data_IF_890741210447
#
_entry.id   IF_890741210447
#
_cell.length_a   1.000
_cell.length_b   1.000
_cell.length_c   1.000
_cell.angle_alpha   90.00
_cell.angle_beta   90.00
_cell.angle_gamma   90.00
#
_symmetry.space_group_name_H-M   'P 1'
#
loop_
_entity.id
_entity.type
_entity.pdbx_description
1 polymer ?
#
# COMPACT_ATOMS: atom_id res chain seq x y z
N UNK A 1 -20.46 -31.42 -9.58
CA UNK A 1 -20.19 -30.40 -10.14
C UNK A 1 -21.35 -29.18 -10.62
N UNK A 2 -21.48 -27.50 -10.23
CA UNK A 2 -22.88 -27.00 -11.01
C UNK A 2 -22.24 -25.55 -11.40
N UNK A 3 -23.01 -25.54 -12.30
CA UNK A 3 -22.34 -24.20 -12.88
C UNK A 3 -23.83 -23.24 -12.74
N UNK A 4 -23.31 -22.12 -11.91
CA UNK A 4 -24.23 -20.86 -12.00
C UNK A 4 -23.39 -19.78 -13.23
N UNK A 5 -24.29 -18.78 -13.82
CA UNK A 5 -23.94 -18.08 -14.87
C UNK A 5 -24.56 -16.93 -14.78
N UNK A 6 -24.10 -16.27 -15.09
CA UNK A 6 -24.95 -14.66 -14.85
C UNK A 6 -24.58 -14.10 -16.90
N UNK A 7 -25.59 -13.76 -17.39
CA UNK A 7 -24.80 -12.69 -18.49
C UNK A 7 -26.31 -11.68 -18.52
N UNK A 8 -25.64 -10.32 -18.68
CA UNK A 8 -26.37 -8.96 -18.42
C UNK A 8 -25.52 -8.25 -18.89
N UNK A 9 -26.75 -7.08 -19.24
CA UNK A 9 -25.58 -5.67 -20.18
C UNK A 9 -25.54 -5.00 -18.54
N UNK A 10 -24.25 -4.34 -18.56
CA UNK A 10 -24.11 -3.21 -17.24
C UNK A 10 -24.07 -2.16 -18.04
N UNK A 11 -24.67 -1.30 -17.42
CA UNK A 11 -24.55 0.09 -18.11
C UNK A 11 -23.99 1.55 -17.04
N UNK A 12 -24.27 2.81 -17.51
CA UNK A 12 -23.97 3.83 -16.35
C UNK A 12 -24.82 3.80 -15.06
N UNK A 13 -26.26 3.62 -15.58
CA UNK A 13 -27.26 3.58 -14.59
C UNK A 13 -27.25 2.19 -13.12
N UNK A 14 -26.11 1.17 -13.64
CA UNK A 14 -26.66 0.60 -12.88
C UNK A 14 -24.56 1.36 -11.85
N UNK A 15 -23.76 1.52 -12.58
CA UNK A 15 -22.86 1.97 -11.95
C UNK A 15 -23.07 2.95 -11.03
N UNK A 16 -23.75 4.10 -11.55
CA UNK A 16 -24.84 5.23 -10.87
C UNK A 16 -25.58 4.71 -9.76
N UNK A 17 -26.02 3.40 -9.71
CA UNK A 17 -26.79 2.88 -8.33
C UNK A 17 -25.87 2.24 -7.13
N UNK A 18 -24.55 1.60 -7.80
CA UNK A 18 -23.13 1.45 -7.14
C UNK A 18 -22.17 0.96 -7.72
N UNK A 19 -21.06 1.45 -7.14
CA UNK A 19 -19.90 0.96 -7.73
C UNK A 19 -19.65 -0.59 -8.22
N UNK A 20 -20.07 -1.53 -6.79
CA UNK A 20 -20.04 -2.38 -6.34
C UNK A 20 -21.50 -3.54 -6.17
N UNK A 21 -21.65 -4.52 -7.15
CA UNK A 21 -22.40 -5.17 -7.58
C UNK A 21 -22.20 -6.76 -6.82
N UNK A 22 -23.20 -7.40 -6.49
CA UNK A 22 -22.85 -9.18 -5.84
C UNK A 22 -23.95 -9.85 -6.62
N UNK A 23 -23.28 -10.95 -6.91
CA UNK A 23 -24.13 -12.02 -8.11
C UNK A 23 -23.93 -13.42 -7.16
N UNK A 24 -24.91 -13.73 -6.36
CA UNK A 24 -25.15 -14.77 -6.18
C UNK A 24 -24.85 -16.05 -6.46
N UNK A 25 -23.79 -16.63 -5.71
CA UNK A 25 -23.99 -18.47 -5.49
C UNK A 25 -24.06 -19.38 -4.74
N UNK A 26 -24.79 -20.35 -5.05
CA UNK A 26 -24.64 -21.54 -4.20
C UNK A 26 -23.51 -22.55 -4.05
N UNK A 27 -23.20 -22.48 -2.34
CA UNK A 27 -21.98 -23.37 -1.97
C UNK A 27 -22.79 -24.67 -1.18
N UNK A 28 -22.88 -25.74 -1.87
CA UNK A 28 -23.29 -27.08 -1.68
C UNK A 28 -22.04 -27.21 0.13
N UNK A 29 -23.28 -28.47 0.85
CA UNK A 29 -22.40 -29.05 1.56
C UNK A 29 -21.24 -29.60 0.64
N UNK A 30 -19.85 -29.81 1.71
CA UNK A 30 -18.75 -30.41 1.08
C UNK A 30 -18.29 -30.40 -0.18
N UNK A 31 -18.35 -28.46 0.05
CA UNK A 31 -17.64 -28.37 -1.71
C UNK A 31 -16.05 -28.34 -1.90
N UNK A 32 -15.84 -28.79 -2.50
CA UNK A 32 -14.42 -29.41 -3.05
C UNK A 32 -13.55 -27.87 -3.43
N UNK A 33 -14.08 -26.94 -4.00
CA UNK A 33 -13.92 -25.91 -4.80
C UNK A 33 -14.98 -24.89 -5.34
N UNK A 34 -14.09 -23.33 -5.84
CA UNK A 34 -15.03 -22.25 -6.21
C UNK A 34 -14.41 -22.40 -7.65
N UNK A 35 -14.67 -22.23 -8.50
CA UNK A 35 -14.02 -21.56 -9.81
C UNK A 35 -14.73 -20.25 -10.44
N UNK A 36 -14.19 -19.23 -10.63
CA UNK A 36 -14.78 -18.41 -11.07
C UNK A 36 -14.10 -17.62 -12.66
N UNK A 37 -14.68 -17.03 -13.37
CA UNK A 37 -14.51 -16.52 -14.43
C UNK A 37 -15.30 -15.62 -14.83
N UNK A 38 -14.93 -14.26 -15.20
CA UNK A 38 -15.46 -13.05 -15.72
C UNK A 38 -14.87 -12.99 -17.03
N UNK A 39 -16.01 -13.00 -17.77
CA UNK A 39 -15.62 -12.60 -19.57
C UNK A 39 -15.86 -11.61 -19.78
N UNK A 40 -15.21 -10.43 -20.03
CA UNK A 40 -15.45 -9.08 -20.69
C UNK A 40 -15.33 -9.07 -22.46
N UNK A 41 -15.76 -8.79 -23.04
CA UNK A 41 -15.89 -8.30 -24.28
C UNK A 41 -14.87 -7.00 -24.30
N UNK A 42 -14.03 -7.33 -25.68
CA UNK A 42 -12.86 -6.22 -25.72
C UNK A 42 -13.37 -4.70 -26.10
N UNK A 43 -14.21 -4.07 -25.49
CA UNK A 43 -14.96 -2.53 -25.57
C UNK A 43 -13.48 -1.77 -24.85
N UNK A 44 -13.31 -0.45 -25.73
CA UNK A 44 -12.09 0.11 -25.33
C UNK A 44 -13.13 1.16 -24.41
N UNK A 45 -12.30 1.27 -22.89
CA UNK A 45 -12.54 2.17 -21.86
C UNK A 45 -13.07 1.08 -21.10
N UNK A 46 -13.26 -0.10 -20.95
CA UNK A 46 -14.15 -0.87 -20.04
C UNK A 46 -13.08 -1.66 -18.48
N UNK A 47 -13.48 -1.13 -17.51
CA UNK A 47 -12.34 -2.12 -16.19
C UNK A 47 -13.46 -2.27 -16.01
N UNK A 48 -13.60 -3.37 -15.30
CA UNK A 48 -14.64 -4.44 -14.70
C UNK A 48 -13.50 -4.92 -13.50
N UNK A 49 -13.55 -5.40 -12.34
CA UNK A 49 -12.87 -5.78 -11.58
C UNK A 49 -13.98 -7.29 -10.77
N UNK A 50 -13.41 -8.54 -9.86
CA UNK A 50 -13.82 -8.94 -9.31
C UNK A 50 -13.51 -9.77 -8.01
N UNK A 51 -14.13 -10.03 -7.39
CA UNK A 51 -13.98 -10.41 -5.97
C UNK A 51 -14.81 -11.29 -5.45
N UNK A 52 -14.83 -11.92 -4.49
CA UNK A 52 -15.55 -13.09 -3.49
C UNK A 52 -15.46 -12.56 -1.90
N UNK A 53 -17.18 -12.11 -1.75
CA UNK A 53 -17.44 -12.39 -0.25
C UNK A 53 -18.07 -13.99 0.49
N UNK A 54 -17.81 -14.77 0.90
CA UNK A 54 -17.84 -16.38 1.78
C UNK A 54 -18.92 -15.65 2.75
N UNK A 55 -19.62 -16.97 3.00
CA UNK A 55 -20.43 -16.71 4.20
C UNK A 55 -20.28 -16.45 5.54
N UNK A 56 -18.34 -16.33 5.32
CA UNK A 56 -17.64 -15.96 7.17
C UNK A 56 -16.87 -14.53 6.55
N UNK A 57 -16.88 -13.94 5.44
CA UNK A 57 -16.70 -13.35 5.31
C UNK A 57 -15.74 -12.77 3.88
N UNK A 58 -14.89 -12.10 4.11
CA UNK A 58 -14.45 -11.90 2.29
C UNK A 58 -13.55 -12.42 2.03
N UNK A 59 -13.20 -13.26 0.82
CA UNK A 59 -12.30 -14.05 0.13
C UNK A 59 -11.22 -13.37 -0.78
N UNK A 60 -11.17 -12.21 -1.16
CA UNK A 60 -10.71 -11.92 -2.16
C UNK A 60 -10.81 -10.78 -3.08
N UNK A 61 -9.58 -10.12 -3.82
CA UNK A 61 -10.21 -9.46 -4.75
C UNK A 61 -8.96 -9.47 -5.98
N UNK A 62 -9.33 -9.19 -7.86
CA UNK A 62 -8.24 -9.03 -8.06
C UNK A 62 -7.71 -8.15 -8.74
N UNK A 63 -8.31 -7.38 -8.02
CA UNK A 63 -7.13 -5.56 -8.20
C UNK A 63 -7.18 -5.52 -9.57
N UNK A 64 -8.17 -5.61 -10.38
CA UNK A 64 -7.97 -5.48 -12.15
C UNK A 64 -7.12 -6.24 -12.93
N UNK A 65 -5.94 -7.39 -12.22
CA UNK A 65 -4.93 -7.87 -12.72
C UNK A 65 -5.80 -9.31 -13.41
N UNK A 66 -6.61 -10.03 -12.59
CA UNK A 66 -7.43 -11.26 -13.08
C UNK A 66 -9.00 -11.29 -13.16
N UNK A 67 -9.17 -12.60 -14.49
CA UNK A 67 -10.24 -12.66 -14.78
C UNK A 67 -10.44 -13.82 -14.60
N UNK A 68 -9.91 -14.86 -13.84
CA UNK A 68 -10.52 -15.68 -13.52
C UNK A 68 -9.85 -16.11 -12.16
N UNK A 69 -10.66 -16.46 -11.50
CA UNK A 69 -10.06 -17.37 -9.63
C UNK A 69 -10.25 -18.52 -9.54
N UNK A 70 -9.71 -19.61 -8.78
CA UNK A 70 -10.33 -20.48 -7.97
C UNK A 70 -9.60 -20.15 -6.04
N UNK A 71 -10.62 -21.13 -5.45
CA UNK A 71 -10.84 -20.98 -4.05
C UNK A 71 -11.06 -22.60 -3.42
N UNK A 72 -10.30 -23.04 -3.11
CA UNK A 72 -10.08 -24.53 -2.28
C UNK A 72 -10.31 -24.52 -0.65
N UNK A 73 -9.97 -25.53 -0.41
CA UNK A 73 -10.08 -26.19 1.09
C UNK A 73 -8.76 -25.63 1.58
N UNK A 74 -7.58 -25.76 0.55
CA UNK A 74 -5.89 -25.56 0.78
C UNK A 74 -5.51 -24.61 -0.42
N UNK A 75 -5.94 -24.18 -1.34
CA UNK A 75 -5.49 -23.59 -2.29
C UNK A 75 -5.93 -22.52 -2.65
N UNK A 76 -5.84 -20.88 -3.43
CA UNK A 76 -6.49 -20.28 -3.87
C UNK A 76 -5.15 -19.41 -4.88
N UNK A 77 -6.17 -18.37 -5.55
CA UNK A 77 -5.30 -17.64 -6.54
C UNK A 77 -4.82 -16.87 -5.68
N UNK A 78 -3.46 -15.82 -5.91
CA UNK A 78 -3.04 -15.14 -5.64
C UNK A 78 -4.15 -14.03 -5.60
N UNK A 79 -4.30 -12.95 -4.39
CA UNK A 79 -4.94 -12.03 -4.27
C UNK A 79 -6.29 -12.56 -3.34
N UNK A 80 -6.75 -14.38 -3.17
CA UNK A 80 -7.87 -15.01 -2.63
C UNK A 80 -7.22 -15.74 -1.40
N UNK A 81 -7.89 -15.64 -0.49
CA UNK A 81 -7.73 -16.67 0.74
C UNK A 81 -8.30 -17.89 0.17
N UNK A 82 -7.59 -19.26 0.78
CA UNK A 82 -7.76 -20.46 0.60
C UNK A 82 -8.56 -20.69 2.46
N UNK A 83 -8.99 -21.86 2.27
CA UNK A 83 -9.74 -22.42 3.12
C UNK A 83 -11.44 -22.80 3.17
N UNK A 84 -12.36 -23.02 4.33
CA UNK A 84 -13.15 -24.46 3.89
C UNK A 84 -14.38 -23.72 2.94
N UNK A 85 -15.01 -24.38 2.20
CA UNK A 85 -15.69 -23.37 1.30
C UNK A 85 -17.47 -23.49 2.32
N UNK A 86 -17.83 -22.95 3.47
CA UNK A 86 -18.70 -22.59 4.40
C UNK A 86 -20.28 -22.65 3.38
N UNK A 87 -20.87 -24.01 3.82
CA UNK A 87 -22.09 -23.94 2.63
C UNK A 87 -23.61 -23.06 3.26
N UNK A 88 -23.63 -22.66 2.15
CA UNK A 88 -24.60 -21.26 1.74
C UNK A 88 -24.15 -20.47 0.46
N UNK A 89 -25.26 -19.22 0.88
CA UNK A 89 -24.94 -17.96 -0.70
C UNK A 89 -23.33 -17.71 -0.49
N UNK A 90 -22.62 -17.91 -1.51
CA UNK A 90 -21.51 -16.67 -1.45
C UNK A 90 -22.00 -15.50 -2.40
N UNK A 91 -20.90 -14.84 -2.59
CA UNK A 91 -20.86 -13.64 -3.53
C UNK A 91 -19.78 -12.94 -4.58
N UNK A 92 -20.44 -13.19 -5.86
CA UNK A 92 -18.95 -12.89 -6.63
C UNK A 92 -19.54 -11.32 -6.68
N UNK A 93 -18.47 -10.67 -6.18
CA UNK A 93 -18.34 -9.07 -6.16
C UNK A 93 -17.87 -8.82 -7.49
N UNK A 94 -18.32 -7.72 -8.44
CA UNK A 94 -18.11 -6.98 -9.40
C UNK A 94 -17.88 -4.93 -8.71
N UNK A 95 -16.32 -5.21 -9.55
CA UNK A 95 -15.73 -3.69 -9.62
C UNK A 95 -16.57 -2.77 -11.02
N UNK A 96 -17.36 -2.06 -10.33
CA UNK A 96 -17.72 -1.61 -12.17
C UNK A 96 -17.00 0.02 -12.49
N UNK A 97 -15.84 0.04 -12.69
CA UNK A 97 -14.98 0.87 -12.07
C UNK A 97 -14.94 1.99 -13.37
N UNK A 98 -14.94 1.57 -14.78
CA UNK A 98 -15.17 2.09 -16.08
C UNK A 98 -16.45 1.30 -16.80
N UNK A 99 -17.49 2.10 -17.31
CA UNK A 99 -18.54 1.24 -18.13
C UNK A 99 -18.27 2.14 -19.48
N UNK A 100 -18.54 1.71 -20.64
CA UNK A 100 -19.04 2.69 -21.91
C UNK A 100 -20.33 3.34 -21.77
N UNK A 101 -20.19 4.59 -22.36
CA UNK A 101 -21.92 5.18 -22.46
C UNK A 101 -22.64 4.14 -23.25
N UNK A 102 -22.58 3.32 -23.47
CA UNK A 102 -23.07 2.10 -24.52
C UNK A 102 -23.52 0.67 -23.78
N UNK A 103 -22.90 0.65 -22.75
CA UNK A 103 -22.96 -0.24 -21.59
C UNK A 103 -22.09 -1.42 -21.78
N UNK A 104 -21.81 -2.50 -21.53
CA UNK A 104 -21.14 -3.79 -21.77
C UNK A 104 -21.43 -5.05 -21.29
N UNK A 105 -21.55 -6.13 -22.07
CA UNK A 105 -22.11 -7.23 -21.77
C UNK A 105 -21.24 -8.34 -20.91
N UNK A 106 -21.49 -9.21 -19.67
CA UNK A 106 -20.73 -9.15 -18.85
C UNK A 106 -20.94 -11.02 -18.73
N UNK A 107 -20.12 -11.94 -18.55
CA UNK A 107 -20.70 -13.12 -19.06
C UNK A 107 -19.73 -13.48 -17.11
N UNK A 108 -20.28 -13.56 -16.44
CA UNK A 108 -19.93 -14.50 -14.85
C UNK A 108 -20.24 -15.86 -14.94
N UNK A 109 -18.99 -16.57 -14.99
CA UNK A 109 -19.83 -17.97 -14.66
C UNK A 109 -18.84 -18.78 -13.12
N UNK A 110 -19.53 -19.18 -12.14
CA UNK A 110 -19.29 -19.84 -11.09
C UNK A 110 -19.46 -21.52 -11.28
N UNK A 111 -18.13 -22.14 -10.70
CA UNK A 111 -18.65 -23.60 -11.19
C UNK A 111 -17.79 -23.96 -9.53
N UNK A 112 -18.63 -24.89 -9.42
CA UNK A 112 -19.09 -25.43 -7.86
C UNK A 112 -18.70 -26.93 -8.07
N UNK A 113 -17.50 -27.16 -7.78
CA UNK A 113 -17.01 -28.33 -7.60
C UNK A 113 -15.32 -28.96 -7.66
N UNK A 114 -15.13 -30.01 -7.92
CA UNK A 114 -13.15 -29.94 -8.06
C UNK A 114 -12.63 -28.94 -9.23
N UNK A 115 -11.37 -28.52 -8.46
CA UNK A 115 -10.21 -27.46 -8.82
C UNK A 115 -9.46 -28.13 -9.33
N UNK A 116 -9.01 -28.76 -10.48
CA UNK A 116 -8.05 -29.36 -10.73
C UNK A 116 -6.71 -28.58 -10.86
N UNK A 117 -6.87 -27.35 -10.98
CA UNK A 117 -5.78 -25.90 -11.21
C UNK A 117 -6.13 -25.37 -10.85
N UNK A 118 -5.66 -24.35 -10.05
CA UNK A 118 -6.07 -22.97 -9.35
C UNK A 118 -4.92 -21.91 -10.29
N UNK A 119 -5.47 -20.50 -10.93
CA UNK A 119 -5.01 -19.92 -11.58
C UNK A 119 -3.77 -19.53 -10.84
N UNK A 120 -2.86 -19.31 -11.91
CA UNK A 120 -1.21 -18.19 -11.39
C UNK A 120 -0.96 -19.13 -10.12
N UNK A 121 -1.36 -20.22 -9.67
CA UNK A 121 -0.73 -20.40 -7.94
C UNK A 121 0.69 -20.90 -8.21
N UNK A 122 1.28 -22.21 -9.39
CA UNK A 122 1.81 -22.64 -9.35
C UNK A 122 3.75 -21.66 -9.60
N UNK A 123 2.69 -21.14 -10.75
CA UNK A 123 3.70 -19.84 -11.61
C UNK A 123 4.12 -18.66 -10.12
N UNK A 124 3.72 -18.51 -9.59
CA UNK A 124 3.76 -17.65 -8.14
C UNK A 124 4.67 -18.76 -7.04
N UNK A 125 4.29 -19.75 -6.92
CA UNK A 125 5.20 -20.75 -6.14
C UNK A 125 6.78 -20.74 -6.11
N UNK A 126 6.46 -21.11 -7.93
CA UNK A 126 7.89 -21.17 -8.47
C UNK A 126 8.60 -20.02 -8.64
N UNK A 127 8.26 -18.83 -9.35
CA UNK A 127 8.72 -17.60 -8.77
C UNK A 127 9.06 -17.42 -7.59
N UNK A 128 8.49 -17.12 -6.35
CA UNK A 128 8.91 -17.04 -5.21
C UNK A 128 10.19 -17.98 -4.55
N UNK A 129 10.16 -19.38 -5.20
CA UNK A 129 10.90 -20.41 -4.66
C UNK A 129 12.13 -19.87 -5.59
N UNK A 130 12.26 -19.02 -6.66
CA UNK A 130 13.34 -18.77 -7.60
C UNK A 130 13.75 -17.12 -6.92
N UNK A 131 13.71 -16.78 -6.08
CA UNK A 131 14.15 -15.49 -5.80
C UNK A 131 15.50 -15.82 -4.86
N UNK A 132 16.27 -15.30 -4.81
CA UNK A 132 17.61 -15.12 -3.99
C UNK A 132 17.47 -14.14 -2.72
N UNK A 133 18.16 -14.27 -2.15
CA UNK A 133 18.65 -13.50 -0.94
C UNK A 133 19.45 -12.31 -1.34
N UNK A 134 19.35 -11.52 -2.37
CA UNK A 134 20.70 -10.07 -2.57
C UNK A 134 21.16 -9.86 -1.55
N UNK A 135 22.55 -9.27 -2.15
CA UNK A 135 23.69 -8.83 -1.17
C UNK A 135 22.64 -7.15 -0.92
N UNK A 136 22.92 -7.15 0.43
CA UNK A 136 22.21 -5.81 1.53
C UNK A 136 23.40 -4.38 1.01
N UNK A 137 23.09 -3.69 0.96
CA UNK A 137 24.11 -2.28 1.22
C UNK A 137 24.40 -1.87 2.19
N UNK A 138 25.87 -1.59 2.47
CA UNK A 138 26.45 -0.58 3.65
C UNK A 138 24.94 -0.25 4.18
N UNK A 139 24.80 -0.45 5.31
CA UNK A 139 23.93 0.50 6.30
C UNK A 139 23.97 1.81 6.57
N UNK A 140 23.08 2.98 5.71
CA UNK A 140 23.49 4.43 5.85
C UNK A 140 23.26 4.43 7.54
N UNK A 141 24.01 4.87 8.58
CA UNK A 141 24.03 5.43 9.95
C UNK A 141 23.47 6.91 9.91
N UNK A 142 22.08 7.51 10.17
CA UNK A 142 21.72 8.76 10.64
C UNK A 142 21.89 8.96 12.10
N UNK A 143 22.35 10.30 12.85
CA UNK A 143 22.33 10.55 13.90
C UNK A 143 21.11 10.73 14.19
N UNK A 144 20.58 9.97 15.70
CA UNK A 144 19.44 9.85 16.35
C UNK A 144 19.38 10.47 18.06
N UNK A 145 18.20 10.77 18.67
CA UNK A 145 18.06 11.42 19.61
C UNK A 145 18.58 9.85 20.51
N UNK A 146 18.94 9.81 21.89
CA UNK A 146 19.38 8.91 22.63
C UNK A 146 18.20 7.97 23.00
N UNK A 147 18.75 6.38 22.72
CA UNK A 147 17.81 5.45 22.60
C UNK A 147 17.10 5.08 21.50
N UNK A 148 17.35 5.87 20.23
CA UNK A 148 16.71 5.51 18.93
C UNK A 148 18.01 5.27 18.20
N UNK A 149 16.93 4.99 16.82
CA UNK A 149 17.92 4.72 15.25
C UNK A 149 16.95 4.91 14.49
N UNK A 150 17.57 5.35 13.42
CA UNK A 150 17.06 5.44 12.57
C UNK A 150 17.40 3.84 10.98
N UNK A 151 15.77 3.57 10.57
CA UNK A 151 15.67 2.65 9.45
C UNK A 151 15.23 3.59 8.26
N UNK A 152 15.50 2.34 7.33
CA UNK A 152 14.85 3.13 5.83
C UNK A 152 13.11 2.34 5.31
N UNK A 153 12.79 2.89 4.89
CA UNK A 153 11.29 1.72 4.80
C UNK A 153 10.40 2.28 3.21
N UNK A 154 10.02 1.51 2.79
CA UNK A 154 8.81 1.99 1.82
C UNK A 154 7.29 1.60 2.05
N UNK A 155 6.79 2.35 2.15
CA UNK A 155 5.08 1.99 2.81
C UNK A 155 3.84 2.04 1.80
N UNK A 156 4.25 1.98 0.28
CA UNK A 156 3.23 1.53 -0.52
C UNK A 156 4.09 0.75 -1.74
N UNK A 157 3.32 -0.78 -1.79
CA UNK A 157 4.01 -1.50 -3.04
C UNK A 157 2.82 -2.93 -3.16
N UNK A 158 3.14 -3.09 -4.51
CA UNK A 158 2.14 -3.98 -5.12
C UNK A 158 2.83 -5.51 -5.27
N UNK A 159 1.66 -6.51 -5.64
CA UNK A 159 2.30 -7.61 -5.20
C UNK A 159 1.52 -8.47 -6.86
N UNK A 160 1.84 -9.47 -7.00
CA UNK A 160 1.05 -10.75 -7.47
C UNK A 160 -0.11 -10.90 -6.58
N UNK A 161 -0.41 -10.52 -5.48
CA UNK A 161 -2.22 -10.51 -4.73
C UNK A 161 -2.92 -9.22 -5.47
N UNK A 162 -2.62 -8.17 -5.94
CA UNK A 162 -3.17 -6.98 -6.69
C UNK A 162 -2.96 -7.04 -7.92
N UNK A 163 -2.60 -6.17 -8.13
CA UNK A 163 -2.18 -6.05 -9.58
C UNK A 163 -0.34 -5.63 -9.91
N UNK A 164 0.40 -5.91 -9.10
CA UNK A 164 1.48 -5.80 -9.06
C UNK A 164 2.02 -6.97 -10.12
N UNK A 165 3.42 -6.80 -10.53
CA UNK A 165 3.72 -7.88 -11.36
C UNK A 165 4.58 -9.11 -11.04
N UNK A 166 4.86 -9.29 -9.45
CA UNK A 166 6.21 -9.55 -9.12
C UNK A 166 5.26 -10.44 -7.67
N UNK A 167 6.17 -11.27 -7.51
CA UNK A 167 5.72 -12.11 -5.87
C UNK A 167 6.36 -11.03 -4.64
N UNK A 168 5.96 -11.50 -3.46
CA UNK A 168 6.56 -10.91 -2.13
C UNK A 168 7.97 -10.82 -1.78
N UNK A 169 8.06 -12.49 -2.30
CA UNK A 169 9.95 -12.50 -2.41
C UNK A 169 10.64 -11.62 -3.20
N UNK A 170 10.02 -11.35 -4.40
CA UNK A 170 10.50 -10.17 -5.45
C UNK A 170 10.64 -8.83 -4.71
N UNK A 171 9.46 -8.37 -4.11
CA UNK A 171 9.53 -6.78 -3.64
C UNK A 171 10.27 -7.62 -2.03
N UNK A 172 10.57 -7.90 -1.20
CA UNK A 172 11.46 -8.26 -0.29
C UNK A 172 12.52 -8.18 -1.24
N UNK A 173 13.40 -9.16 -2.11
CA UNK A 173 14.20 -8.76 -2.23
C UNK A 173 14.59 -7.37 -3.48
N UNK A 174 13.35 -7.01 -3.85
CA UNK A 174 14.31 -5.09 -4.29
C UNK A 174 14.22 -4.28 -2.86
N UNK A 175 13.57 -4.90 -1.79
CA UNK A 175 13.63 -3.52 -0.52
C UNK A 175 15.13 -3.84 0.00
N UNK A 176 15.45 -5.35 0.14
CA UNK A 176 16.72 -5.16 0.53
C UNK A 176 17.99 -4.92 -0.06
N UNK A 177 18.00 -5.10 -1.56
CA UNK A 177 18.71 -4.96 -2.21
C UNK A 177 18.80 -3.20 -2.39
N UNK A 178 17.69 -2.12 -1.95
CA UNK A 178 17.72 -0.95 -1.69
C UNK A 178 17.86 -0.19 -0.49
N UNK A 179 18.52 -1.21 0.15
CA UNK A 179 18.79 -0.70 1.54
C UNK A 179 17.80 -0.29 2.71
N UNK A 180 16.55 -1.42 2.30
CA UNK A 180 15.15 -1.02 3.43
C UNK A 180 15.17 -1.86 4.21
N UNK A 181 15.00 -1.21 5.25
CA UNK A 181 14.96 -2.08 7.21
C UNK A 181 13.75 -2.78 6.87
N UNK A 182 12.16 -1.92 6.42
CA UNK A 182 11.00 -2.64 6.35
C UNK A 182 10.48 -2.28 4.99
N UNK A 183 9.50 -2.86 4.44
CA UNK A 183 8.46 -2.29 3.65
C UNK A 183 7.29 -2.97 3.67
N UNK A 184 6.36 -2.15 3.38
CA UNK A 184 5.08 -2.54 3.41
C UNK A 184 4.39 -2.96 2.26
N UNK A 185 3.53 -4.71 2.28
CA UNK A 185 2.84 -4.70 1.01
C UNK A 185 1.55 -4.22 1.27
N UNK A 186 1.11 -3.75 0.57
CA UNK A 186 -0.44 -3.44 0.76
C UNK A 186 -1.30 -2.90 -0.82
N UNK A 187 -1.44 -4.85 -1.03
CA UNK A 187 -2.16 -5.15 -2.79
C UNK A 187 -3.97 -4.57 -2.71
N UNK A 188 -4.01 -4.43 -3.60
CA UNK A 188 -5.24 -3.73 -3.52
C UNK A 188 -6.55 -4.07 -3.30
N UNK A 189 -7.50 -3.88 -1.63
CA UNK A 189 -8.88 -4.79 -1.07
C UNK A 189 -8.91 -6.11 -0.97
N UNK A 190 -7.68 -6.33 -0.89
CA UNK A 190 -6.75 -7.82 -0.37
C UNK A 190 -6.22 -7.84 0.91
N UNK A 191 -6.42 -9.30 1.49
CA UNK A 191 -5.49 -9.14 2.63
C UNK A 191 -5.05 -10.33 2.60
N UNK A 192 -5.03 -11.44 1.78
CA UNK A 192 -4.69 -12.64 1.34
C UNK A 192 -3.30 -12.78 1.35
N UNK A 193 -2.05 -11.85 1.01
CA UNK A 193 -0.43 -11.63 0.86
C UNK A 193 -0.32 -12.12 2.34
N UNK A 194 -0.84 -11.63 3.48
CA UNK A 194 -0.74 -11.22 5.00
C UNK A 194 -0.34 -12.51 5.69
N UNK A 195 -0.52 -13.43 5.20
CA UNK A 195 -0.31 -15.06 5.77
C UNK A 195 1.60 -15.45 5.62
N UNK A 196 1.83 -14.86 3.93
CA UNK A 196 3.33 -15.27 3.52
C UNK A 196 4.10 -14.32 3.94
N UNK A 197 3.83 -13.32 4.66
CA UNK A 197 4.57 -12.23 5.38
C UNK A 197 5.88 -12.81 6.37
N UNK A 198 5.35 -13.36 7.37
CA UNK A 198 6.08 -13.38 8.76
C UNK A 198 7.47 -14.45 7.77
N UNK A 199 7.24 -15.67 7.17
CA UNK A 199 8.05 -16.18 6.83
C UNK A 199 9.45 -15.97 5.47
N UNK A 200 8.74 -15.00 4.44
CA UNK A 200 8.93 -13.97 3.54
C UNK A 200 9.88 -12.83 4.27
N UNK A 201 9.70 -12.38 5.31
CA UNK A 201 10.20 -11.42 6.41
C UNK A 201 11.53 -12.00 6.84
N UNK A 202 11.36 -12.88 7.55
CA UNK A 202 12.64 -13.72 7.91
C UNK A 202 13.35 -14.41 6.79
N UNK A 203 13.01 -14.78 5.58
CA UNK A 203 13.69 -15.74 4.73
C UNK A 203 15.00 -14.44 4.13
N UNK A 204 14.08 -13.07 4.07
CA UNK A 204 14.86 -11.88 3.30
C UNK A 204 15.37 -10.85 4.42
N UNK A 205 15.14 -11.25 5.86
CA UNK A 205 15.51 -9.86 6.74
C UNK A 205 15.90 -9.15 6.40
N UNK A 206 14.44 -8.63 6.18
CA UNK A 206 13.50 -7.67 5.97
C UNK A 206 12.34 -7.62 6.36
N UNK A 207 11.84 -6.33 7.48
CA UNK A 207 10.65 -6.48 8.17
C UNK A 207 9.35 -6.14 6.89
N UNK A 208 8.81 -7.20 6.64
CA UNK A 208 7.61 -6.75 6.06
C UNK A 208 6.21 -6.44 6.75
N UNK A 209 5.67 -5.39 6.39
CA UNK A 209 4.69 -4.75 7.23
C UNK A 209 3.24 -5.13 6.40
N UNK A 210 2.49 -6.00 6.77
CA UNK A 210 1.37 -6.07 6.63
C UNK A 210 0.47 -4.89 6.42
N UNK A 211 -0.41 -4.93 4.76
CA UNK A 211 -0.91 -3.76 5.03
C UNK A 211 -1.96 -4.11 3.72
N UNK A 212 -3.30 -2.99 3.99
CA UNK A 212 -4.34 -3.31 2.71
C UNK A 212 -4.44 -1.88 1.82
N UNK A 213 -4.21 -1.81 0.10
CA UNK A 213 -4.61 -0.47 0.06
C UNK A 213 -6.07 -0.63 -0.20
N UNK A 214 -6.81 0.36 0.18
CA UNK A 214 -8.56 0.25 0.52
C UNK A 214 -8.49 1.12 -0.64
N UNK A 215 -8.60 0.42 -1.89
CA UNK A 215 -9.08 1.38 -3.32
C UNK A 215 -10.48 1.73 -3.97
N UNK A 216 -11.04 2.94 -4.01
CA UNK A 216 -12.21 3.10 -4.38
C UNK A 216 -12.02 4.13 -5.46
N UNK A 217 -12.93 4.39 -6.46
CA UNK A 217 -12.43 5.78 -7.47
C UNK A 217 -12.83 7.12 -6.81
N UNK A 218 -12.62 7.46 -5.45
CA UNK A 218 -12.68 8.42 -5.00
C UNK A 218 -11.52 8.53 -3.82
N UNK A 219 -10.35 7.88 -4.57
CA UNK A 219 -9.12 8.12 -3.33
C UNK A 219 -8.65 6.61 -2.85
N UNK A 220 -7.27 6.46 -2.72
CA UNK A 220 -6.90 5.33 -1.87
C UNK A 220 -6.60 5.63 -0.20
N UNK A 221 -6.60 4.60 0.22
CA UNK A 221 -5.82 4.60 1.68
C UNK A 221 -4.85 3.19 1.92
N UNK A 222 -3.65 3.43 2.53
CA UNK A 222 -3.12 2.30 2.93
C UNK A 222 -3.79 2.06 4.76
N UNK A 223 -4.55 0.84 5.08
CA UNK A 223 -4.37 0.23 6.45
C UNK A 223 -3.02 -0.49 6.77
N UNK A 224 -2.60 -0.09 7.97
CA UNK A 224 -1.39 -1.33 8.50
C UNK A 224 -1.60 -1.81 8.97
N UNK A 225 -1.14 -3.10 9.73
CA UNK A 225 -1.22 -3.73 10.62
C UNK A 225 -1.86 -5.22 10.12
N UNK A 226 -1.47 -6.00 10.65
CA UNK A 226 -2.18 -7.39 10.94
C UNK A 226 -3.78 -7.10 11.43
N UNK A 227 -4.29 -6.48 10.81
CA UNK A 227 -5.48 -5.81 11.13
C UNK A 227 -6.61 -6.37 10.73
N UNK A 228 -6.72 -7.53 9.60
CA UNK A 228 -7.62 -8.15 8.55
C UNK A 228 -8.22 -7.11 7.34
N UNK A 229 -9.34 -7.17 6.77
CA UNK A 229 -9.56 -6.96 5.99
C UNK A 229 -10.23 -5.57 6.30
N UNK A 230 -10.49 -4.41 5.52
CA UNK A 230 -10.86 -3.17 5.55
C UNK A 230 -11.84 -3.13 4.20
N UNK A 231 -13.57 -3.40 5.00
CA UNK A 231 -14.09 -3.04 4.02
C UNK A 231 -14.56 -1.78 2.61
N UNK A 232 -13.64 -2.08 2.02
CA UNK A 232 -13.83 -0.24 0.84
C UNK A 232 -15.16 -0.38 0.38
N UNK A 233 -15.94 -1.04 0.34
CA UNK A 233 -17.40 -0.67 0.08
C UNK A 233 -17.71 0.22 1.18
N UNK A 234 -17.34 0.18 2.30
CA UNK A 234 -18.48 0.72 3.38
C UNK A 234 -18.00 2.37 3.31
N UNK A 235 -18.46 3.21 4.01
CA UNK A 235 -18.07 4.96 4.01
C UNK A 235 -16.46 4.91 4.37
N UNK A 236 -15.75 6.03 3.78
CA UNK A 236 -14.22 5.98 3.98
C UNK A 236 -13.77 6.58 5.60
N UNK A 237 -15.47 7.22 6.08
CA UNK A 237 -14.94 7.65 7.57
C UNK A 237 -15.45 6.12 8.79
N UNK A 238 -15.69 5.05 8.22
CA UNK A 238 -15.66 4.00 8.98
C UNK A 238 -13.99 3.63 9.02
N UNK A 239 -13.75 3.74 7.98
CA UNK A 239 -12.16 2.82 7.85
C UNK A 239 -11.33 3.42 8.88
N UNK A 240 -11.32 5.10 9.18
CA UNK A 240 -10.15 5.37 10.05
C UNK A 240 -10.16 4.84 11.30
N UNK A 241 -11.68 4.82 11.73
CA UNK A 241 -12.16 4.71 13.33
C UNK A 241 -11.78 2.86 13.27
N UNK A 242 -12.48 1.89 12.17
CA UNK A 242 -11.97 0.62 11.92
C UNK A 242 -10.79 0.40 12.41
N UNK A 243 -9.87 0.83 11.60
CA UNK A 243 -8.54 0.61 11.45
C UNK A 243 -8.01 1.13 12.83
N UNK A 244 -8.09 1.78 13.66
CA UNK A 244 -7.79 2.08 14.27
C UNK A 244 -8.18 1.44 15.96
N UNK A 245 -9.54 0.80 15.67
CA UNK A 245 -9.91 0.04 16.83
C UNK A 245 -9.37 -0.92 16.93
N UNK A 246 -8.53 -1.34 16.02
CA UNK A 246 -7.88 -2.93 15.47
C UNK A 246 -6.40 -2.65 15.92
N UNK A 247 -6.16 -1.45 16.58
CA UNK A 247 -4.29 -1.27 16.67
C UNK A 247 -3.83 -0.90 15.24
N UNK A 248 -4.30 -0.46 14.10
CA UNK A 248 -4.13 -0.42 12.84
C UNK A 248 -3.55 1.29 12.75
N UNK A 249 -3.00 1.50 11.56
CA UNK A 249 -2.67 2.96 11.24
C UNK A 249 -3.21 2.87 9.85
N UNK A 250 -3.87 4.37 9.68
CA UNK A 250 -4.72 4.64 8.38
C UNK A 250 -3.66 5.59 7.55
N UNK A 251 -3.57 5.88 6.28
CA UNK A 251 -2.60 6.69 5.87
C UNK A 251 -3.11 7.25 3.96
N UNK A 252 -3.82 8.24 4.18
CA UNK A 252 -4.14 8.34 2.78
C UNK A 252 -3.02 8.27 1.82
N UNK A 253 -3.19 7.84 0.46
CA UNK A 253 -2.43 7.45 -0.55
C UNK A 253 -2.56 8.87 -1.60
N UNK A 254 -1.61 9.02 -1.97
CA UNK A 254 -1.09 10.40 -2.90
C UNK A 254 -2.16 11.02 -3.00
N UNK A 255 -2.66 12.24 -2.07
CA UNK A 255 -3.68 13.18 -2.31
C UNK A 255 -4.17 13.57 -3.46
N UNK A 256 -3.17 14.27 -4.41
CA UNK A 256 -2.74 14.48 -5.41
C UNK A 256 -2.17 13.95 -6.70
N UNK A 257 -3.03 12.31 -6.64
CA UNK A 257 -2.88 11.29 -7.66
C UNK A 257 -3.18 11.31 -8.91
N UNK A 258 -4.22 12.51 -9.04
CA UNK A 258 -5.21 12.51 -10.74
C UNK A 258 -6.37 11.88 -10.26
N UNK A 259 -6.07 10.86 -11.14
CA UNK A 259 -7.53 9.58 -10.80
C UNK A 259 -7.91 9.35 -9.82
N UNK A 260 -6.41 9.02 -9.24
CA UNK A 260 -6.64 8.39 -7.65
C UNK A 260 -6.57 9.26 -6.84
N UNK A 261 -6.80 10.85 -6.66
CA UNK A 261 -6.45 11.60 -5.94
C UNK A 261 -7.39 11.43 -4.83
N UNK A 262 -7.59 11.93 -3.73
CA UNK A 262 -8.48 11.76 -2.05
C UNK A 262 -9.32 12.85 -2.80
N UNK A 263 -10.59 12.59 -2.78
CA UNK A 263 -12.28 13.09 -2.51
C UNK A 263 -13.01 12.71 -1.64
N UNK A 264 -12.66 11.43 -0.46
CA UNK A 264 -13.17 11.31 0.99
C UNK A 264 -13.24 12.40 2.07
N UNK A 265 -14.31 12.60 2.33
CA UNK A 265 -14.91 13.50 3.62
C UNK A 265 -14.61 12.45 4.45
N UNK A 266 -13.65 13.32 5.44
CA UNK A 266 -13.27 12.06 6.58
C UNK A 266 -13.99 13.12 7.80
N UNK A 267 -14.42 12.59 8.76
CA UNK A 267 -14.64 13.62 9.96
C UNK A 267 -14.01 13.65 10.83
N UNK A 268 -12.27 13.12 10.86
CA UNK A 268 -11.33 12.99 11.12
C UNK A 268 -10.42 12.44 10.56
N UNK A 269 -9.03 13.27 10.82
CA UNK A 269 -7.52 13.03 9.71
C UNK A 269 -6.88 11.78 10.24
N UNK A 270 -7.11 10.85 9.57
CA UNK A 270 -5.98 9.70 9.42
C UNK A 270 -4.73 10.03 9.77
N UNK A 271 -4.11 9.29 11.18
CA UNK A 271 -2.89 10.01 11.57
C UNK A 271 -1.47 9.73 10.61
N UNK A 272 -1.85 9.43 9.37
CA UNK A 272 -0.50 9.30 8.33
C UNK A 272 -1.03 9.88 6.89
N UNK A 273 -0.26 10.25 6.49
CA UNK A 273 -0.33 10.51 4.65
C UNK A 273 0.86 10.73 3.77
N UNK A 274 0.62 10.31 3.02
CA UNK A 274 1.42 9.95 1.44
C UNK A 274 1.98 10.79 1.34
N UNK A 275 2.85 11.79 1.37
CA UNK A 275 3.27 12.99 1.16
C UNK A 275 4.14 13.35 -0.09
N UNK A 276 4.46 12.35 0.12
CA UNK A 276 5.66 12.00 -1.28
C UNK A 276 5.54 10.62 -1.73
N UNK A 277 5.05 10.82 -2.94
CA UNK A 277 4.33 9.50 -3.87
C UNK A 277 5.29 9.82 -4.69
N UNK A 278 5.76 8.20 -5.63
CA UNK A 278 6.75 8.14 -6.87
C UNK A 278 5.86 9.28 -7.79
N UNK A 279 4.84 9.04 -7.83
CA UNK A 279 4.16 10.14 -9.34
C UNK A 279 4.43 11.98 -9.16
N UNK A 280 5.10 11.95 -8.35
CA UNK A 280 5.22 13.31 -7.72
C UNK A 280 6.29 13.62 -8.66
N UNK A 281 7.04 13.71 -10.31
CA UNK A 281 8.10 14.03 -10.81
C UNK A 281 9.13 15.01 -10.60
N UNK A 282 8.29 16.65 -10.66
CA UNK A 282 8.46 17.73 -10.26
C UNK A 282 8.55 18.20 -9.07
N UNK A 283 9.84 17.95 -8.35
CA UNK A 283 9.66 18.12 -6.55
C UNK A 283 9.40 19.86 -6.77
N UNK A 284 9.72 20.95 -7.32
CA UNK A 284 9.80 22.26 -7.64
C UNK A 284 8.15 22.72 -7.28
N UNK A 285 7.03 21.40 -8.13
CA UNK A 285 5.59 21.52 -7.92
C UNK A 285 5.31 21.33 -6.54
N UNK A 286 5.15 22.57 -5.31
CA UNK A 286 4.95 22.76 -3.94
C UNK A 286 3.08 21.95 -3.60
N UNK A 287 2.61 21.28 -4.21
CA UNK A 287 1.35 21.09 -4.16
C UNK A 287 1.48 19.88 -3.04
N UNK A 288 2.19 18.79 -2.91
CA UNK A 288 1.63 17.63 -2.16
C UNK A 288 1.86 18.30 -0.67
N UNK A 289 2.76 19.81 -0.63
CA UNK A 289 3.19 19.94 0.94
C UNK A 289 2.26 20.96 1.44
N UNK A 290 1.78 21.95 0.24
CA UNK A 290 0.73 23.04 0.18
C UNK A 290 -0.43 21.79 0.77
N UNK A 291 -1.05 21.12 0.41
CA UNK A 291 -2.14 20.12 0.74
C UNK A 291 -2.34 19.23 2.24
N UNK A 292 -0.75 18.86 2.40
CA UNK A 292 -0.38 18.50 3.84
C UNK A 292 -0.51 19.63 4.58
N UNK A 293 -0.24 20.64 4.34
CA UNK A 293 -0.64 22.06 5.31
C UNK A 293 -1.49 22.52 5.27
N UNK A 294 -2.48 21.96 4.20
CA UNK A 294 -4.33 22.40 4.58
C UNK A 294 -4.42 21.51 5.40
N UNK A 295 -4.19 20.35 5.02
CA UNK A 295 -5.12 18.75 5.56
C UNK A 295 -4.40 18.83 7.28
N UNK A 296 -3.63 19.61 8.05
CA UNK A 296 -2.98 19.24 9.31
C UNK A 296 -1.97 18.75 9.98
N UNK A 297 -1.09 19.68 9.69
CA UNK A 297 0.14 19.64 9.77
C UNK A 297 0.82 18.50 11.52
N UNK A 298 0.12 18.81 12.59
CA UNK A 298 0.23 18.63 13.55
C UNK A 298 -0.73 16.93 13.99
N UNK A 299 -1.09 16.44 13.31
CA UNK A 299 -2.38 15.48 13.55
C UNK A 299 -2.02 14.43 12.24
N UNK A 300 -1.35 14.66 11.38
CA UNK A 300 -1.06 13.51 10.08
C UNK A 300 1.08 14.13 10.04
N UNK A 301 1.11 12.20 10.17
CA UNK A 301 2.52 12.48 9.88
C UNK A 301 2.87 12.04 8.42
N UNK A 302 4.11 12.20 8.26
CA UNK A 302 4.23 12.43 6.67
C UNK A 302 4.95 11.22 6.19
N UNK A 303 4.45 10.04 5.58
CA UNK A 303 5.00 9.10 4.84
C UNK A 303 4.94 9.34 3.34
N UNK A 304 5.99 8.39 2.91
CA UNK A 304 6.17 8.42 1.22
C UNK A 304 6.43 6.85 0.81
N UNK A 305 6.02 6.99 -0.34
CA UNK A 305 5.87 5.17 -0.93
C UNK A 305 5.93 5.02 -2.49
N UNK A 306 7.15 4.11 -2.86
CA UNK A 306 7.46 3.98 -4.25
C UNK A 306 5.63 3.71 -5.17
N UNK A 307 4.87 3.16 -4.29
CA UNK A 307 3.22 2.95 -5.09
C UNK A 307 4.16 1.55 -6.25
N UNK A 308 4.97 0.69 -5.76
CA UNK A 308 6.01 -0.21 -7.23
C UNK A 308 4.85 -1.39 -7.16
N UNK A 309 4.44 -1.52 -8.74
CA UNK A 309 3.77 -2.54 -9.30
C UNK A 309 4.65 -3.10 -10.23
N UNK A 310 6.07 -3.24 -10.70
CA UNK A 310 5.82 -3.57 -12.00
C UNK A 310 7.40 -2.69 -12.71
N UNK A 311 8.46 -3.48 -13.25
CA UNK A 311 9.77 -3.30 -13.16
C UNK A 311 9.62 -2.05 -13.77
N UNK A 312 8.80 -1.85 -14.62
CA UNK A 312 8.63 -0.50 -15.87
C UNK A 312 8.16 0.91 -14.80
N UNK A 313 7.69 0.45 -14.00
CA UNK A 313 7.49 1.62 -12.70
C UNK A 313 8.64 2.64 -12.71
N UNK A 314 8.26 4.08 -12.55
CA UNK A 314 9.77 4.70 -12.85
C UNK A 314 10.55 5.10 -11.66
N UNK A 315 10.20 4.45 -10.44
CA UNK A 315 11.04 4.35 -9.31
C UNK A 315 10.83 3.18 -8.75
N UNK A 316 12.12 2.90 -8.07
CA UNK A 316 12.06 1.35 -7.55
C UNK A 316 11.71 1.46 -5.89
N UNK A 317 11.54 0.97 -5.12
CA UNK A 317 10.93 0.73 -3.92
C UNK A 317 12.15 1.11 -3.43
N UNK A 318 11.80 2.40 -2.00
CA UNK A 318 12.20 3.15 -1.41
C UNK A 318 13.12 4.23 -2.14
N UNK A 319 11.98 4.63 -3.32
CA UNK A 319 12.23 5.69 -3.67
C UNK A 319 10.80 7.01 -4.52
N UNK A 320 10.06 7.05 -3.05
CA UNK A 320 10.53 7.97 -2.06
C UNK A 320 10.82 7.00 -0.95
N UNK A 321 12.25 7.54 0.15
CA UNK A 321 12.37 6.81 1.30
C UNK A 321 11.91 7.27 2.41
N UNK A 322 11.35 7.12 3.45
CA UNK A 322 10.96 7.10 4.14
C UNK A 322 11.78 6.36 5.36
N UNK A 323 12.34 7.74 5.98
CA UNK A 323 13.29 7.06 7.66
C UNK A 323 12.45 7.16 8.71
N UNK A 324 12.52 6.24 9.29
CA UNK A 324 11.63 5.94 11.11
C UNK A 324 12.77 5.91 12.04
N UNK A 325 12.39 6.99 12.74
CA UNK A 325 13.34 6.54 13.94
C UNK A 325 12.12 5.57 15.19
N UNK A 326 13.32 4.40 15.49
CA UNK A 326 12.54 3.19 16.18
C UNK A 326 13.63 3.38 17.33
N UNK A 327 12.96 2.49 17.81
CA UNK A 327 13.98 2.00 19.24
C UNK A 327 14.95 1.38 19.14
N UNK A 328 16.72 1.70 19.48
CA UNK A 328 17.54 0.97 19.05
C UNK A 328 17.61 -0.04 19.55
N UNK A 329 16.78 -0.92 20.44
CA UNK A 329 16.90 -2.44 20.78
C UNK A 329 16.21 -3.05 19.98
N UNK A 330 14.94 -2.39 19.09
CA UNK A 330 14.24 -3.10 18.14
C UNK A 330 15.67 -4.05 16.97
N UNK A 331 15.21 -4.99 16.94
CA UNK A 331 16.37 -6.03 16.04
C UNK A 331 15.65 -7.34 15.50
N UNK A 332 16.18 -7.28 14.43
CA UNK A 332 15.71 -8.23 13.14
C UNK A 332 14.27 -8.13 12.64
N UNK A 333 13.83 -8.36 11.52
CA UNK A 333 12.90 -7.94 10.89
C UNK A 333 11.53 -7.91 11.47
N UNK A 334 10.82 -8.67 12.67
CA UNK A 334 9.70 -8.81 13.41
C UNK A 334 9.80 -7.85 14.13
N UNK A 335 10.74 -7.26 14.86
CA UNK A 335 10.97 -6.46 15.75
C UNK A 335 10.95 -4.73 15.01
N UNK A 336 11.51 -4.99 14.53
CA UNK A 336 11.57 -3.73 13.11
C UNK A 336 10.31 -3.71 12.50
N UNK A 337 9.29 -4.53 12.45
CA UNK A 337 8.34 -3.97 11.82
C UNK A 337 7.18 -3.53 12.52
N UNK A 338 7.42 -4.39 13.93
CA UNK A 338 6.57 -3.64 15.12
C UNK A 338 6.72 -2.42 15.66
N UNK A 339 8.06 -1.95 16.05
CA UNK A 339 8.72 -0.98 15.86
C UNK A 339 8.09 0.17 14.94
N UNK A 340 8.14 -0.12 14.09
CA UNK A 340 8.02 1.23 12.94
C UNK A 340 6.64 1.80 12.93
N UNK A 341 5.18 0.98 13.59
CA UNK A 341 4.20 1.53 13.30
C UNK A 341 4.14 2.09 14.57
N UNK A 342 4.75 1.35 15.86
CA UNK A 342 4.97 2.60 16.49
C UNK A 342 5.52 4.33 16.78
N UNK A 343 6.28 3.68 15.93
CA UNK A 343 7.31 4.94 15.20
C UNK A 343 6.03 5.85 14.40
N UNK A 344 5.85 5.38 13.50
CA UNK A 344 4.95 6.25 12.63
C UNK A 344 3.76 6.94 13.03
N UNK A 345 3.11 6.01 14.38
CA UNK A 345 2.14 6.36 15.23
C UNK A 345 2.71 7.94 16.34
N UNK A 346 3.76 7.89 16.87
CA UNK A 346 4.71 8.70 17.35
C UNK A 346 4.82 10.21 16.28
N UNK A 347 5.25 10.13 14.94
CA UNK A 347 5.09 11.39 14.52
C UNK A 347 6.61 11.45 14.28
N UNK A 348 7.71 10.20 14.29
CA UNK A 348 8.96 9.86 14.43
C UNK A 348 9.68 9.76 12.62
N UNK A 349 8.98 10.64 11.94
CA UNK A 349 9.48 10.28 10.48
C UNK A 349 10.35 11.47 9.41
N UNK A 350 10.94 10.93 8.53
CA UNK A 350 12.04 11.78 8.07
C UNK A 350 11.41 11.25 6.61
N UNK A 351 11.28 12.21 5.31
CA UNK A 351 11.57 11.82 4.12
C UNK A 351 12.64 12.05 3.34
N UNK A 352 13.27 11.19 1.96
CA UNK A 352 14.30 11.59 1.54
C UNK A 352 13.77 10.84 0.06
N UNK A 353 14.13 11.55 -0.84
CA UNK A 353 13.90 11.28 -2.72
C UNK A 353 14.38 9.62 -2.77
N UNK A 354 15.54 9.67 -2.32
CA UNK A 354 16.18 7.90 -1.84
C UNK A 354 17.02 7.68 -0.73
N UNK A 355 17.81 6.49 -0.77
CA UNK A 355 18.14 6.17 0.71
C UNK A 355 19.32 6.99 0.57
N UNK A 356 20.17 7.20 -0.32
CA UNK A 356 21.63 8.28 -0.58
C UNK A 356 21.29 10.07 -0.13
N UNK A 357 19.73 10.05 -0.66
CA UNK A 357 19.63 11.55 -0.95
C UNK A 357 20.05 12.34 0.30
N UNK A 358 19.66 14.16 -0.12
CA UNK A 358 19.84 14.90 1.33
C UNK A 358 18.67 14.41 1.95
N UNK A 359 18.98 14.60 3.22
CA UNK A 359 17.83 14.53 4.26
C UNK A 359 17.77 15.29 5.69
N UNK A 360 16.74 15.74 6.17
CA UNK A 360 16.59 16.56 7.42
C UNK A 360 15.96 15.21 8.41
N UNK A 361 17.01 15.11 9.61
CA UNK A 361 16.16 14.34 10.43
C UNK A 361 16.59 15.28 11.72
N UNK A 362 15.37 15.13 12.50
CA UNK A 362 15.44 15.08 14.10
C UNK A 362 15.96 14.90 15.05
N UNK A 363 16.57 15.36 16.11
CA UNK A 363 16.89 14.50 17.31
C UNK A 363 16.87 15.65 18.60
N UNK A 364 15.82 14.73 19.51
CA UNK A 364 15.53 15.51 20.58
C UNK A 364 15.27 17.71 20.45
N UNK A 365 16.06 18.08 20.47
CA UNK A 365 15.67 19.46 20.64
C UNK A 365 16.75 20.76 19.24
N UNK A 366 17.10 19.29 18.06
CA UNK A 366 18.23 19.70 16.69
C UNK A 366 17.56 19.30 15.87
N UNK A 367 17.80 19.82 14.81
CA UNK A 367 17.43 19.55 13.31
C UNK A 367 18.88 19.51 12.55
N UNK A 368 18.82 18.06 12.14
CA UNK A 368 20.37 17.49 11.61
C UNK A 368 20.09 17.69 9.67
N UNK A 369 20.43 18.52 8.77
CA UNK A 369 20.34 18.34 7.68
C UNK A 369 22.01 17.68 7.15
N UNK A 370 21.93 17.03 6.26
CA UNK A 370 22.85 15.72 6.19
C UNK A 370 22.82 15.64 4.44
N UNK A 371 24.11 16.06 4.46
CA UNK A 371 24.39 15.60 2.71
C UNK A 371 23.86 16.97 1.95
N UNK A 372 23.49 18.17 2.82
CA UNK A 372 22.77 18.75 1.88
C UNK A 372 23.76 20.67 1.95
N UNK A 373 24.79 20.40 1.50
CA UNK A 373 25.65 21.55 1.26
C UNK A 373 24.41 22.37 0.02
N UNK A 374 24.15 24.08 0.04
CA UNK A 374 23.87 25.09 -0.51
C UNK A 374 22.36 24.37 -0.63
N UNK A 375 21.88 24.35 0.33
CA UNK A 375 19.98 24.24 0.22
C UNK A 375 19.90 25.33 1.27
N UNK A 376 18.53 24.97 1.78
CA UNK A 376 17.76 25.90 2.72
C UNK A 376 16.70 25.10 3.58
N UNK A 377 17.03 24.95 4.60
CA UNK A 377 15.47 24.44 5.96
C UNK A 377 14.94 25.62 6.03
N UNK A 378 13.32 25.18 6.04
CA UNK A 378 12.46 26.07 6.05
C UNK A 378 11.66 25.83 7.34
N UNK A 379 11.81 26.10 8.35
CA UNK A 379 10.79 26.16 9.75
C UNK A 379 9.94 26.50 9.66
N UNK A 380 8.62 25.86 10.49
CA UNK A 380 7.46 26.40 10.42
C UNK A 380 6.54 27.09 10.16
N UNK A 381 7.24 28.21 10.84
CA UNK A 381 6.74 29.66 11.32
C UNK A 381 7.42 30.42 9.48
N UNK A 382 8.27 29.86 8.59
CA UNK A 382 8.77 30.27 7.69
C UNK A 382 10.44 31.04 7.35
N UNK A 383 10.91 30.91 8.32
CA UNK A 383 12.14 31.29 8.97
C UNK A 383 13.20 30.11 7.83
N UNK A 384 14.05 30.99 7.65
CA UNK A 384 14.74 30.18 6.43
C UNK A 384 16.54 29.87 6.81
N UNK A 385 16.87 28.41 6.96
CA UNK A 385 18.38 28.52 7.48
C UNK A 385 19.15 28.37 6.26
N UNK A 386 20.33 28.82 5.66
CA UNK A 386 20.86 28.53 5.03
C UNK A 386 22.05 27.33 4.60
N UNK A 387 21.88 26.20 4.75
CA UNK A 387 22.92 25.22 4.74
C UNK A 387 24.14 25.31 4.44
N UNK A 388 25.35 25.03 4.81
CA UNK A 388 26.77 25.16 4.56
C UNK A 388 27.76 24.33 4.26
N UNK A 389 27.32 23.77 5.02
CA UNK A 389 28.65 22.29 4.87
C UNK A 389 27.45 21.10 4.88
N UNK A 390 28.24 19.68 4.76
CA UNK A 390 27.41 18.77 4.37
C UNK A 390 26.49 18.24 5.67
N UNK A 391 27.24 18.57 6.98
CA UNK A 391 26.42 18.05 7.53
C UNK A 391 26.44 19.46 8.64
N UNK A 392 24.81 19.68 9.15
CA UNK A 392 24.31 21.39 9.79
C UNK A 392 23.48 21.12 10.90
N UNK A 393 23.62 21.64 11.84
CA UNK A 393 23.27 21.93 13.06
C UNK A 393 22.39 22.89 13.29
N UNK A 394 20.75 22.65 13.19
CA UNK A 394 20.09 23.50 14.17
C UNK A 394 18.81 23.83 14.86
N UNK A 395 18.66 24.73 15.85
CA UNK A 395 17.76 24.34 16.71
C UNK A 395 16.22 24.17 16.03
N UNK A 396 15.98 22.54 16.73
CA UNK A 396 14.20 22.24 16.15
C UNK A 396 13.17 23.13 17.05
N UNK A 397 12.18 23.09 16.09
CA UNK A 397 10.79 23.85 16.83
C UNK A 397 9.70 23.02 16.56
N UNK A 398 8.92 23.11 17.09
CA UNK A 398 7.35 22.20 17.00
C UNK A 398 6.55 22.44 15.82
N UNK A 399 6.40 21.11 14.70
CA UNK A 399 6.19 21.09 13.67
C UNK A 399 7.48 20.69 12.23
N UNK A 400 6.52 21.05 11.22
CA UNK A 400 7.15 20.00 10.16
C UNK A 400 8.48 20.85 9.70
N UNK A 401 9.61 20.56 9.33
CA UNK A 401 10.75 21.42 8.48
C UNK A 401 10.67 20.71 7.30
N UNK A 402 11.31 21.65 6.19
CA UNK A 402 11.10 21.45 4.53
C UNK A 402 13.16 21.69 4.63
N UNK A 403 13.54 20.87 3.85
CA UNK A 403 14.50 20.85 3.44
C UNK A 403 14.69 21.26 1.80
N UNK A 404 14.65 22.15 1.21
CA UNK A 404 14.83 22.79 -0.36
C UNK A 404 16.00 23.26 -0.98
N UNK A 405 16.00 23.19 -2.13
CA UNK A 405 16.98 23.99 -3.00
C UNK A 405 16.57 25.14 -3.06
N UNK A 406 18.07 25.76 -3.82
CA UNK A 406 17.99 27.22 -3.85
C UNK A 406 16.91 27.67 -4.99
N UNK A 407 16.90 26.89 -5.76
CA UNK A 407 15.52 26.84 -7.07
C UNK A 407 13.97 26.49 -6.51
N UNK A 408 13.77 25.80 -5.28
CA UNK A 408 12.37 25.52 -4.80
C UNK A 408 12.29 24.19 -4.60
N UNK A 409 13.08 23.05 -5.05
CA UNK A 409 12.80 22.03 -5.49
C UNK A 409 12.92 21.62 -3.73
N UNK A 410 12.29 20.79 -4.05
CA UNK A 410 11.79 20.09 -2.29
C UNK A 410 12.40 18.48 -2.21
N UNK A 411 13.35 18.77 -1.06
CA UNK A 411 14.24 17.03 -0.74
C UNK A 411 14.23 16.72 0.06
N UNK A 412 13.03 16.70 1.18
CA UNK A 412 13.27 16.44 2.39
C UNK A 412 12.51 16.58 3.81
N UNK A 413 11.79 16.29 4.33
CA UNK A 413 11.15 16.75 5.56
C UNK A 413 11.28 16.08 6.35
N UNK A 414 11.04 16.21 7.57
CA UNK A 414 11.08 15.49 8.83
C UNK A 414 9.77 16.37 9.63
N UNK A 415 9.25 15.45 10.49
CA UNK A 415 7.94 15.68 11.73
C UNK A 415 8.50 15.72 12.73
#
# INVERSE_FOLDING_TARGET
MAVTSYRRRWTLDDRAESVWHSLPVDIPADCPGLLVTLTVPPVDGTVIDIGCDGASGWRGWSGGARRTFAITPDAATPGYVPGELEPGTWWIVLGLHRVPVEGVELLVEAVTGPVDTVPGLQEYVDETAAIAVPPRPPRRTLPASSGLKWIAGDFHAHSLHSDGSTTIANLAALGVAAGLDVLAVTDHNTVAHHAELPALSERFGIGLIPGQEVTTDAGHANAFGDIGFIDFRRPAATWVSEVADRGGLLSINHPLGGDCSWRHQLPEHPPLAEIWHSSWLDHTWGGPIAWWHAWGLEQTTPIGGSDWHNPTSLTPPGTPTTWIAVDASAQGPTELAAATLEALAAGRTALSWSYEAPVLVRTNNELIALNAPNTLVITPDGTRHPITTPQHHLPATPGPHLLITHTGQFLSTCA
#
